data_IF_713880002506
#
_entry.id   IF_713880002506
#
_cell.length_a   1.000
_cell.length_b   1.000
_cell.length_c   1.000
_cell.angle_alpha   90.00
_cell.angle_beta   90.00
_cell.angle_gamma   90.00
#
_symmetry.space_group_name_H-M   'P 1'
#
loop_
_entity.id
_entity.type
_entity.pdbx_description
1 polymer ?
#
# COMPACT_ATOMS: atom_id res chain seq x y z
N UNK A 1 29.72 -48.86 9.27
CA UNK A 1 29.25 -47.88 10.41
C UNK A 1 27.73 -47.40 9.82
N UNK A 2 27.36 -47.22 10.59
CA UNK A 2 25.51 -46.98 10.52
C UNK A 2 26.12 -45.38 11.28
N UNK A 3 25.30 -44.43 9.91
CA UNK A 3 25.25 -43.22 10.22
C UNK A 3 24.02 -43.12 10.94
N UNK A 4 24.08 -42.78 12.26
CA UNK A 4 22.74 -42.98 13.19
C UNK A 4 21.66 -41.81 12.62
N UNK A 5 20.80 -41.88 12.64
CA UNK A 5 19.46 -41.38 12.12
C UNK A 5 19.23 -40.63 13.66
N UNK A 6 19.73 -39.55 13.85
CA UNK A 6 19.20 -38.36 14.84
C UNK A 6 18.30 -37.59 14.55
N UNK A 7 17.60 -38.44 15.53
CA UNK A 7 16.19 -37.96 15.65
C UNK A 7 15.81 -36.53 16.26
N UNK A 8 16.15 -35.56 15.24
CA UNK A 8 15.63 -34.23 15.57
C UNK A 8 14.51 -34.04 16.75
N UNK A 9 14.63 -33.61 17.38
CA UNK A 9 13.32 -32.99 18.76
C UNK A 9 12.78 -32.10 17.57
N UNK A 10 11.27 -31.71 18.01
CA UNK A 10 10.33 -30.88 17.57
C UNK A 10 10.63 -29.37 17.58
N UNK A 11 11.31 -29.01 18.91
CA UNK A 11 12.01 -27.88 19.51
C UNK A 11 13.28 -27.74 18.48
N UNK A 12 14.40 -28.61 18.24
CA UNK A 12 15.31 -28.18 17.27
C UNK A 12 14.93 -28.29 15.67
N UNK A 13 13.95 -29.07 15.21
CA UNK A 13 13.35 -28.92 13.92
C UNK A 13 12.97 -27.42 13.90
N UNK A 14 12.13 -26.69 14.81
CA UNK A 14 11.28 -24.86 14.59
C UNK A 14 12.51 -24.65 14.96
N UNK A 15 13.59 -24.40 15.53
CA UNK A 15 14.79 -23.53 15.52
C UNK A 15 15.50 -23.68 14.30
N UNK A 16 15.63 -25.07 13.37
CA UNK A 16 16.13 -24.90 11.73
C UNK A 16 15.28 -24.27 11.15
N UNK A 17 13.99 -24.44 11.05
CA UNK A 17 13.08 -23.87 10.36
C UNK A 17 13.50 -22.37 10.13
N UNK A 18 13.38 -21.58 11.82
CA UNK A 18 13.53 -20.11 11.46
C UNK A 18 14.50 -19.73 11.46
N UNK A 19 15.71 -20.46 11.27
CA UNK A 19 17.17 -20.01 10.62
C UNK A 19 16.84 -20.35 9.39
N UNK A 20 15.83 -21.09 8.72
CA UNK A 20 15.77 -21.07 7.84
C UNK A 20 15.26 -20.27 6.61
N UNK A 21 14.28 -19.78 7.18
CA UNK A 21 13.50 -18.27 7.33
C UNK A 21 14.65 -17.14 6.92
N UNK A 22 15.07 -17.20 8.07
CA UNK A 22 16.12 -15.84 7.99
C UNK A 22 17.05 -16.12 7.00
N UNK A 23 17.33 -17.38 6.38
CA UNK A 23 18.17 -17.47 4.99
C UNK A 23 17.81 -17.22 3.98
N UNK A 24 16.20 -16.83 3.66
CA UNK A 24 15.52 -16.78 2.77
C UNK A 24 15.36 -18.09 2.05
N UNK A 25 14.91 -19.25 2.97
CA UNK A 25 15.07 -20.46 2.00
C UNK A 25 13.69 -20.96 3.37
N UNK A 26 12.17 -20.65 2.41
CA UNK A 26 11.06 -20.53 3.14
C UNK A 26 10.09 -22.23 2.49
N UNK A 27 10.78 -22.35 1.62
CA UNK A 27 10.29 -23.55 1.07
C UNK A 27 10.94 -24.72 1.65
N UNK A 28 12.40 -25.15 2.38
CA UNK A 28 13.02 -25.80 3.31
C UNK A 28 12.48 -25.44 4.66
N UNK A 29 12.06 -24.25 5.06
CA UNK A 29 11.63 -23.93 6.08
C UNK A 29 10.21 -24.46 6.57
N UNK A 30 9.22 -24.92 5.69
CA UNK A 30 7.85 -25.18 5.80
C UNK A 30 7.87 -26.77 5.99
N UNK A 31 9.05 -27.49 5.59
CA UNK A 31 9.78 -28.99 5.55
C UNK A 31 10.23 -29.06 6.93
N UNK A 32 10.63 -28.65 7.38
CA UNK A 32 11.20 -28.52 8.81
C UNK A 32 9.98 -28.21 10.07
N UNK A 33 8.99 -27.45 9.83
CA UNK A 33 7.54 -27.25 10.40
C UNK A 33 7.07 -28.52 10.03
N UNK A 34 6.96 -29.15 9.18
CA UNK A 34 5.71 -30.27 8.61
C UNK A 34 6.35 -31.20 9.94
N UNK A 35 7.48 -31.51 9.65
CA UNK A 35 8.39 -32.15 10.42
C UNK A 35 8.33 -32.21 11.98
N UNK A 36 8.12 -31.07 12.51
CA UNK A 36 7.65 -30.57 13.84
C UNK A 36 6.42 -31.27 14.65
N UNK A 37 5.42 -31.19 13.21
CA UNK A 37 4.10 -31.11 13.24
C UNK A 37 3.77 -32.45 13.57
N UNK A 38 4.36 -33.38 12.96
CA UNK A 38 4.15 -34.99 12.71
C UNK A 38 4.50 -35.50 14.44
N UNK A 39 5.69 -34.29 15.41
CA UNK A 39 5.52 -34.92 16.74
C UNK A 39 5.14 -34.55 17.63
N UNK A 40 3.94 -32.66 17.04
CA UNK A 40 3.28 -32.27 17.75
C UNK A 40 1.99 -31.91 16.63
N UNK A 41 0.92 -32.65 16.73
CA UNK A 41 0.18 -32.53 16.00
C UNK A 41 -1.10 -31.52 16.13
N UNK A 42 -0.88 -31.51 17.15
CA UNK A 42 -1.97 -29.93 17.96
C UNK A 42 -1.54 -28.99 18.23
N UNK A 43 -0.21 -28.50 17.82
CA UNK A 43 0.27 -27.09 17.88
C UNK A 43 0.35 -26.47 17.17
N UNK A 44 -0.90 -25.56 17.30
CA UNK A 44 -1.40 -24.57 16.05
C UNK A 44 -0.58 -23.17 16.02
N UNK A 45 0.78 -23.12 16.71
CA UNK A 45 1.60 -22.08 16.40
C UNK A 45 2.90 -22.99 14.99
N UNK A 46 2.94 -24.18 14.96
CA UNK A 46 3.47 -24.63 13.91
C UNK A 46 2.66 -24.73 12.60
N UNK A 47 1.62 -24.37 12.81
CA UNK A 47 0.25 -24.89 11.71
C UNK A 47 0.61 -23.18 11.45
N UNK A 48 0.20 -22.26 11.89
CA UNK A 48 -0.11 -20.89 11.68
C UNK A 48 1.40 -20.56 10.92
N UNK A 49 2.04 -20.84 11.65
CA UNK A 49 3.91 -20.83 10.55
C UNK A 49 3.94 -21.28 9.50
N UNK A 50 3.19 -22.39 9.20
CA UNK A 50 2.86 -23.34 7.76
C UNK A 50 2.14 -22.37 6.98
N UNK A 51 0.97 -21.93 7.77
CA UNK A 51 -0.22 -21.26 6.56
C UNK A 51 0.72 -19.83 6.53
N UNK A 52 1.07 -19.49 6.69
CA UNK A 52 1.77 -17.98 6.81
C UNK A 52 2.97 -18.10 6.04
N UNK A 53 3.90 -18.66 5.81
CA UNK A 53 5.22 -19.08 4.69
C UNK A 53 4.27 -19.85 3.93
N UNK A 54 3.31 -20.75 3.53
CA UNK A 54 2.83 -20.86 2.46
C UNK A 54 2.24 -19.60 1.76
N UNK A 55 1.19 -19.32 2.18
CA UNK A 55 1.33 -17.94 1.51
C UNK A 55 1.62 -16.77 0.56
N UNK A 56 2.73 -16.66 1.63
CA UNK A 56 4.09 -15.82 0.81
C UNK A 56 4.78 -16.80 -0.10
N UNK A 57 4.45 -18.44 0.00
CA UNK A 57 5.38 -18.96 -1.21
C UNK A 57 4.20 -19.43 -1.76
N UNK A 58 2.79 -18.60 -2.58
CA UNK A 58 1.62 -19.10 -3.54
C UNK A 58 0.91 -20.47 -3.30
N UNK A 59 1.46 -21.41 -2.60
CA UNK A 59 0.74 -22.96 -2.37
C UNK A 59 -0.46 -22.63 -1.38
N UNK A 60 -1.39 -21.66 -2.18
CA UNK A 60 -2.85 -21.53 -1.13
C UNK A 60 -3.07 -22.96 -0.88
N UNK A 61 -2.93 -24.25 -1.99
CA UNK A 61 -3.59 -25.64 -0.84
C UNK A 61 -3.35 -25.66 0.40
N UNK A 62 -2.01 -25.54 0.66
CA UNK A 62 -1.36 -25.79 1.57
C UNK A 62 -1.62 -24.83 2.86
N UNK A 63 -1.76 -23.79 2.66
CA UNK A 63 -1.58 -22.31 3.61
C UNK A 63 -3.11 -22.65 4.04
N UNK A 64 -4.37 -23.03 2.88
CA UNK A 64 -5.51 -23.13 3.45
C UNK A 64 -5.99 -24.52 4.71
N UNK A 65 -4.90 -25.40 4.08
CA UNK A 65 -5.07 -26.89 5.17
C UNK A 65 -4.68 -26.62 6.43
N UNK A 66 -3.62 -26.13 6.52
CA UNK A 66 -2.73 -25.55 7.18
C UNK A 66 -3.48 -24.12 8.26
N UNK A 67 -4.48 -23.49 7.84
CA UNK A 67 -5.17 -22.65 8.90
C UNK A 67 -6.02 -23.20 9.18
N UNK A 68 -7.15 -24.05 8.41
CA UNK A 68 -7.98 -24.76 9.00
C UNK A 68 -8.12 -25.38 9.89
N UNK A 69 -6.67 -25.99 9.67
CA UNK A 69 -6.78 -27.07 11.41
C UNK A 69 -6.05 -26.45 12.86
N UNK A 70 -5.60 -25.15 12.00
CA UNK A 70 -5.42 -24.28 13.48
C UNK A 70 -6.28 -23.60 13.92
N UNK A 71 -7.26 -23.37 13.24
CA UNK A 71 -8.87 -23.02 13.65
C UNK A 71 -9.39 -23.97 14.16
N UNK A 72 -9.29 -25.44 14.04
CA UNK A 72 -10.28 -26.36 14.57
C UNK A 72 -9.76 -26.42 15.90
N UNK A 73 -8.33 -26.26 15.98
CA UNK A 73 -7.92 -26.76 17.04
C UNK A 73 -7.81 -25.48 18.41
N UNK A 74 -7.82 -24.30 18.16
CA UNK A 74 -7.63 -23.44 18.43
C UNK A 74 -7.78 -21.77 18.27
N UNK A 75 -9.43 -21.64 17.98
CA UNK A 75 -10.00 -20.59 17.22
C UNK A 75 -9.75 -19.25 17.32
N UNK A 76 -9.78 -19.25 18.53
CA UNK A 76 -9.64 -17.89 19.51
C UNK A 76 -8.31 -16.98 19.74
N UNK A 77 -6.90 -18.51 19.57
CA UNK A 77 -6.00 -18.06 19.93
C UNK A 77 -5.35 -17.44 18.10
N UNK A 78 -4.27 -16.07 18.35
CA UNK A 78 -4.03 -15.81 16.97
C UNK A 78 -5.10 -15.34 15.59
N UNK A 79 -5.86 -14.44 16.30
CA UNK A 79 -6.58 -13.93 15.50
C UNK A 79 -6.76 -13.42 14.00
N UNK A 80 -5.29 -13.15 13.90
CA UNK A 80 -5.33 -12.90 12.78
C UNK A 80 -5.02 -13.92 11.55
N UNK A 81 -4.54 -15.25 11.91
CA UNK A 81 -4.84 -16.41 11.07
C UNK A 81 -6.50 -16.30 9.91
N UNK A 82 -7.72 -15.49 10.72
CA UNK A 82 -8.74 -15.81 10.46
C UNK A 82 -8.91 -14.82 8.95
N UNK A 83 -8.10 -14.12 9.28
CA UNK A 83 -7.44 -12.73 8.07
C UNK A 83 -6.84 -13.75 6.45
N UNK A 84 -5.71 -14.21 7.33
CA UNK A 84 -5.04 -15.08 6.12
C UNK A 84 -5.74 -15.90 5.66
N UNK A 85 -6.49 -16.89 6.12
CA UNK A 85 -7.86 -17.40 5.65
C UNK A 85 -8.32 -16.86 4.40
N UNK A 86 -8.92 -15.69 5.33
CA UNK A 86 -9.88 -15.19 4.56
C UNK A 86 -9.65 -14.04 3.03
N UNK A 87 -8.50 -13.92 3.14
CA UNK A 87 -7.78 -14.12 1.61
C UNK A 87 -7.17 -14.82 0.79
N UNK A 88 -7.43 -16.27 0.98
CA UNK A 88 -7.46 -17.39 0.24
C UNK A 88 -8.87 -18.08 -0.26
N UNK A 89 -9.76 -17.37 -0.05
CA UNK A 89 -11.59 -17.38 -0.09
C UNK A 89 -11.65 -16.47 -1.06
N UNK A 90 -13.22 -16.52 -1.81
CA UNK A 90 -13.74 -15.90 -1.77
C UNK A 90 -15.12 -15.63 -1.64
N UNK A 91 -15.92 -14.70 -2.07
CA UNK A 91 -17.01 -14.14 -1.74
C UNK A 91 -17.60 -14.17 -0.33
N UNK A 92 -18.25 -15.21 0.26
CA UNK A 92 -19.24 -15.47 1.21
C UNK A 92 -18.60 -16.01 2.52
N UNK A 93 -17.64 -16.80 1.65
CA UNK A 93 -16.86 -17.43 2.69
C UNK A 93 -15.70 -17.07 3.41
N UNK A 94 -15.16 -15.76 1.93
CA UNK A 94 -14.22 -14.96 2.67
C UNK A 94 -14.58 -13.66 4.06
N UNK A 95 -16.14 -13.28 3.42
CA UNK A 95 -16.68 -12.72 4.84
C UNK A 95 -17.42 -13.09 5.80
N UNK A 96 -17.32 -14.80 6.06
CA UNK A 96 -17.17 -15.55 7.48
C UNK A 96 -16.21 -15.88 8.00
N UNK A 97 -14.87 -15.68 7.48
CA UNK A 97 -14.02 -16.32 7.82
C UNK A 97 -13.44 -14.32 8.04
N UNK A 98 -13.80 -13.31 8.13
CA UNK A 98 -13.08 -12.46 8.36
C UNK A 98 -14.18 -11.69 9.57
N UNK A 99 -15.49 -11.74 9.72
CA UNK A 99 -16.80 -11.55 10.68
C UNK A 99 -16.03 -12.69 11.88
N UNK A 100 -15.58 -13.37 11.65
CA UNK A 100 -15.18 -14.31 13.04
C UNK A 100 -13.65 -14.19 13.58
N UNK A 101 -12.97 -13.54 12.36
CA UNK A 101 -11.73 -13.09 12.75
C UNK A 101 -11.70 -11.85 13.98
N UNK A 102 -12.73 -10.62 13.02
CA UNK A 102 -12.96 -9.32 13.79
C UNK A 102 -13.85 -9.85 15.32
N UNK A 103 -14.21 -10.93 15.30
CA UNK A 103 -14.89 -11.14 16.63
C UNK A 103 -14.05 -11.66 17.83
N UNK A 104 -13.46 -12.37 17.24
CA UNK A 104 -12.10 -12.58 17.87
C UNK A 104 -10.77 -11.25 18.61
N UNK A 105 -10.41 -10.49 17.39
CA UNK A 105 -10.26 -9.48 17.98
C UNK A 105 -10.77 -8.59 18.65
N UNK A 106 -12.11 -8.33 18.53
CA UNK A 106 -12.56 -7.74 19.57
C UNK A 106 -12.93 -8.26 21.04
N UNK A 107 -12.94 -9.23 21.29
CA UNK A 107 -12.47 -10.06 22.40
C UNK A 107 -11.26 -9.56 23.20
N UNK A 108 -9.87 -9.78 22.38
CA UNK A 108 -9.10 -9.73 22.84
C UNK A 108 -8.84 -8.45 22.97
N UNK A 109 -9.27 -6.98 22.27
CA UNK A 109 -9.43 -6.08 22.49
C UNK A 109 -10.21 -5.56 23.93
N UNK A 110 -11.46 -6.26 24.40
CA UNK A 110 -11.64 -6.29 25.39
C UNK A 110 -10.65 -6.81 26.80
N UNK A 111 -9.66 -7.23 26.85
CA UNK A 111 -9.45 -7.57 27.67
C UNK A 111 -8.18 -6.61 27.76
N UNK A 112 -7.81 -5.68 27.27
CA UNK A 112 -6.75 -4.72 27.36
C UNK A 112 -7.47 -3.32 28.21
N UNK A 113 -7.32 -2.94 29.77
CA UNK A 113 -7.68 -1.96 30.44
C UNK A 113 -7.60 -0.84 29.81
N UNK A 114 -6.39 -0.53 28.83
CA UNK A 114 -6.20 1.01 28.29
C UNK A 114 -6.50 0.60 26.90
N UNK A 115 -7.85 1.38 26.50
CA UNK A 115 -7.68 1.16 24.57
C UNK A 115 -6.99 1.85 23.69
N UNK A 116 -5.96 2.72 24.40
CA UNK A 116 -4.83 3.11 23.91
C UNK A 116 -3.49 2.81 24.37
N UNK A 117 -3.44 1.52 25.05
CA UNK A 117 -1.98 0.91 24.82
C UNK A 117 -1.40 0.22 23.49
N UNK A 118 0.13 0.39 22.89
CA UNK A 118 0.12 -0.09 21.89
C UNK A 118 -0.56 -1.42 21.48
N UNK A 119 -0.55 -2.39 22.26
CA UNK A 119 -1.40 -3.82 21.71
C UNK A 119 -2.61 -3.51 21.59
N UNK A 120 -3.18 -2.47 22.38
CA UNK A 120 -4.55 -2.30 21.86
C UNK A 120 -4.73 -1.65 20.57
N UNK A 121 -3.91 -0.69 20.38
CA UNK A 121 -3.66 0.16 18.60
C UNK A 121 -3.39 -0.77 17.62
N UNK A 122 -2.59 -1.69 17.93
CA UNK A 122 -2.29 -2.93 17.23
C UNK A 122 -3.61 -3.30 16.74
N UNK A 123 -4.60 -4.43 18.16
CA UNK A 123 -5.43 -4.60 17.61
C UNK A 123 -6.68 -3.94 16.73
N UNK A 124 -7.21 -2.56 16.77
CA UNK A 124 -7.49 -1.47 16.48
C UNK A 124 -7.40 -1.65 14.83
N UNK A 125 -5.86 -1.12 14.66
CA UNK A 125 -5.10 -1.23 13.16
C UNK A 125 -6.00 -2.53 11.90
N UNK A 126 -5.83 -3.49 12.67
CA UNK A 126 -6.39 -5.18 12.59
C UNK A 126 -7.83 -5.11 12.46
N UNK A 127 -8.59 -4.44 13.01
CA UNK A 127 -10.42 -4.87 13.15
C UNK A 127 -10.30 -3.62 11.88
N UNK A 128 -9.88 -2.24 12.14
CA UNK A 128 -9.89 -1.41 11.26
C UNK A 128 -9.92 -1.95 9.68
N UNK A 129 -8.86 -2.58 9.53
CA UNK A 129 -8.40 -2.95 8.14
C UNK A 129 -9.26 -4.30 7.33
N UNK A 130 -9.52 -4.77 8.52
CA UNK A 130 -10.64 -6.01 8.34
C UNK A 130 -12.20 -5.41 7.96
N UNK A 131 -12.49 -4.57 8.39
CA UNK A 131 -13.89 -4.00 8.07
C UNK A 131 -13.52 -3.37 6.74
N UNK A 132 -12.42 -2.88 6.31
CA UNK A 132 -12.14 -1.85 5.24
C UNK A 132 -12.13 -2.77 4.33
N UNK A 133 -11.70 -4.17 4.50
CA UNK A 133 -11.67 -5.50 3.60
C UNK A 133 -12.98 -5.86 3.26
N UNK A 134 -13.95 -5.68 4.16
CA UNK A 134 -15.58 -6.47 4.29
C UNK A 134 -16.12 -5.37 3.05
N UNK A 135 -15.45 -4.18 2.93
CA UNK A 135 -16.29 -3.10 2.97
C UNK A 135 -16.37 -3.47 1.23
N UNK A 136 -14.92 -3.22 0.48
CA UNK A 136 -14.24 -3.76 -0.57
C UNK A 136 -14.92 -5.04 -1.05
N UNK A 137 -14.68 -6.17 -0.39
CA UNK A 137 -15.18 -7.94 -0.53
C UNK A 137 -16.55 -6.94 -1.36
N UNK A 138 -17.63 -6.32 -0.79
CA UNK A 138 -18.79 -5.53 -0.93
C UNK A 138 -18.82 -5.12 -2.27
N UNK A 139 -17.73 -4.26 -2.59
CA UNK A 139 -17.83 -3.57 -3.71
C UNK A 139 -17.02 -4.74 -5.36
N UNK A 140 -16.04 -5.57 -4.76
CA UNK A 140 -15.91 -6.53 -5.94
C UNK A 140 -16.60 -7.46 -6.08
N UNK A 141 -16.28 -8.69 -5.53
CA UNK A 141 -17.11 -10.22 -5.61
C UNK A 141 -18.53 -10.27 -5.26
N UNK A 142 -18.76 -9.59 -4.25
CA UNK A 142 -20.32 -9.73 -3.83
C UNK A 142 -20.97 -8.33 -4.28
N UNK A 143 -20.91 -7.51 -5.17
CA UNK A 143 -21.34 -6.90 -5.37
C UNK A 143 -22.47 -6.67 -6.34
N UNK A 144 -23.07 -8.47 -6.75
CA UNK A 144 -24.49 -8.29 -7.27
C UNK A 144 -25.64 -8.71 -5.87
N UNK A 145 -25.05 -8.93 -5.01
CA UNK A 145 -25.89 -9.04 -3.82
C UNK A 145 -26.92 -8.08 -3.39
N UNK A 146 -28.34 -8.08 -3.46
CA UNK A 146 -29.28 -7.05 -2.96
C UNK A 146 -28.83 -5.96 -2.02
N UNK A 147 -28.16 -6.78 -0.83
CA UNK A 147 -28.07 -5.42 0.18
C UNK A 147 -26.18 -5.15 0.05
N UNK A 148 -25.51 -4.97 -1.12
CA UNK A 148 -24.04 -4.83 -1.61
C UNK A 148 -23.79 -3.51 -0.95
N UNK A 149 -24.35 -2.45 -1.44
CA UNK A 149 -23.83 -1.07 -0.97
C UNK A 149 -24.39 -0.66 0.72
N UNK A 150 -25.23 -1.53 1.39
CA UNK A 150 -25.42 -1.16 2.51
C UNK A 150 -24.88 -1.83 3.21
N UNK A 151 -24.48 -3.05 3.13
CA UNK A 151 -23.04 -3.81 4.17
C UNK A 151 -22.16 -3.06 3.76
N UNK A 152 -21.44 -2.50 2.52
CA UNK A 152 -20.18 -1.98 2.08
C UNK A 152 -20.34 -0.88 3.51
N UNK A 153 -21.18 -0.07 2.80
CA UNK A 153 -21.70 1.34 3.79
C UNK A 153 -21.31 1.27 5.41
N UNK A 154 -22.33 0.01 6.11
CA UNK A 154 -21.88 -0.35 7.30
C UNK A 154 -20.57 -0.80 8.05
N UNK A 155 -19.87 -1.34 6.95
CA UNK A 155 -18.79 -2.14 7.14
C UNK A 155 -17.22 -1.03 7.45
N UNK A 156 -17.26 0.16 6.66
CA UNK A 156 -16.92 1.45 6.71
C UNK A 156 -16.83 2.26 7.58
N UNK A 157 -18.36 2.58 7.67
CA UNK A 157 -18.46 3.47 9.21
C UNK A 157 -18.10 2.42 10.38
N UNK A 158 -18.39 1.52 10.23
CA UNK A 158 -17.69 0.40 11.37
C UNK A 158 -16.23 0.42 11.33
N UNK A 159 -15.08 0.69 10.28
CA UNK A 159 -13.97 0.58 10.24
C UNK A 159 -13.29 1.92 11.04
N UNK A 160 -14.18 3.16 10.46
CA UNK A 160 -14.21 4.49 11.51
C UNK A 160 -14.21 4.68 12.73
N UNK A 161 -14.81 3.50 13.23
CA UNK A 161 -15.23 3.51 14.72
C UNK A 161 -14.11 3.26 15.36
N UNK A 162 -12.81 2.27 14.73
CA UNK A 162 -11.29 1.54 15.01
C UNK A 162 -10.78 2.36 14.74
N UNK A 163 -10.73 3.46 13.94
CA UNK A 163 -9.86 4.37 13.47
C UNK A 163 -8.55 4.52 14.35
N UNK A 164 -7.52 4.32 13.80
CA UNK A 164 -5.88 5.01 14.62
C UNK A 164 -5.08 6.27 13.84
N UNK A 165 -5.99 6.86 13.02
CA UNK A 165 -5.20 7.87 11.81
C UNK A 165 -4.83 6.76 10.58
N UNK A 166 -5.41 6.08 10.11
CA UNK A 166 -4.86 5.02 9.30
C UNK A 166 -5.67 5.95 7.44
N UNK A 167 -4.93 6.10 6.51
CA UNK A 167 -5.78 6.73 5.29
C UNK A 167 -6.67 5.78 4.96
N UNK A 168 -6.82 4.17 4.89
CA UNK A 168 -7.79 3.48 4.27
C UNK A 168 -8.72 3.37 4.93
N UNK A 169 -9.58 3.94 5.83
CA UNK A 169 -10.82 3.93 6.01
C UNK A 169 -11.54 5.05 5.31
N UNK A 170 -10.78 5.90 5.60
CA UNK A 170 -11.47 7.47 4.42
C UNK A 170 -11.36 6.76 3.23
N UNK A 171 -10.35 6.71 2.56
CA UNK A 171 -9.99 6.41 0.99
C UNK A 171 -11.17 5.36 0.55
N UNK A 172 -11.62 4.20 1.93
CA UNK A 172 -12.22 3.44 1.19
C UNK A 172 -14.21 3.97 0.97
N UNK A 173 -14.34 5.09 1.93
CA UNK A 173 -15.52 5.61 2.00
C UNK A 173 -15.29 6.88 0.87
N UNK A 174 -14.68 7.31 0.78
CA UNK A 174 -14.38 7.85 -0.82
C UNK A 174 -14.67 7.34 -2.18
N UNK A 175 -14.24 5.96 -2.21
CA UNK A 175 -14.63 4.91 -3.19
C UNK A 175 -15.93 5.03 -3.14
N UNK A 176 -16.50 5.00 -1.73
CA UNK A 176 -18.24 4.07 -2.00
C UNK A 176 -18.82 5.40 -2.40
N UNK A 177 -18.28 6.70 -2.25
CA UNK A 177 -18.78 7.71 -2.50
C UNK A 177 -18.83 8.31 -3.90
N UNK A 178 -17.51 8.10 -5.01
CA UNK A 178 -17.80 8.33 -5.99
C UNK A 178 -18.58 7.20 -6.44
N UNK A 179 -18.66 6.29 -6.86
CA UNK A 179 -19.44 4.79 -7.37
C UNK A 179 -20.70 5.14 -6.99
N UNK A 180 -21.14 5.97 -5.97
CA UNK A 180 -22.81 6.91 -5.68
C UNK A 180 -23.01 8.25 -7.04
N UNK A 181 -21.78 8.56 -7.17
CA UNK A 181 -21.85 10.00 -7.97
C UNK A 181 -21.66 11.20 -6.89
N UNK A 182 -21.32 10.96 -5.56
CA UNK A 182 -21.68 11.64 -4.93
C UNK A 182 -19.73 12.79 -4.60
N UNK A 183 -19.31 13.13 -5.37
CA UNK A 183 -18.21 13.40 -5.51
C UNK A 183 -17.67 14.66 -4.36
N UNK A 184 -18.67 15.25 -4.04
CA UNK A 184 -18.82 16.44 -2.80
C UNK A 184 -18.40 15.81 -1.86
N UNK A 185 -18.70 14.31 -1.51
CA UNK A 185 -18.94 14.03 0.08
C UNK A 185 -17.81 12.95 -0.27
N UNK A 186 -16.72 12.85 -1.35
CA UNK A 186 -16.04 12.18 -1.63
C UNK A 186 -14.18 12.82 -1.52
N UNK A 187 -14.85 14.62 -2.01
CA UNK A 187 -13.58 15.49 -1.69
C UNK A 187 -12.77 15.68 -0.41
N UNK A 188 -14.37 15.83 0.47
CA UNK A 188 -13.74 15.83 2.06
C UNK A 188 -13.35 14.99 2.27
N UNK A 189 -13.58 13.34 2.37
CA UNK A 189 -12.77 12.37 2.62
C UNK A 189 -11.33 11.85 1.90
N UNK A 190 -10.90 12.36 0.53
CA UNK A 190 -9.85 12.39 0.64
C UNK A 190 -8.98 13.14 0.67
N UNK A 191 -9.49 14.66 0.70
CA UNK A 191 -8.94 15.65 1.62
C UNK A 191 -7.87 15.15 2.98
N UNK A 192 -9.00 14.40 3.84
CA UNK A 192 -8.54 13.72 5.06
C UNK A 192 -7.63 12.73 4.81
N UNK A 193 -7.67 11.54 4.06
CA UNK A 193 -7.02 10.74 3.57
C UNK A 193 -5.57 11.27 3.17
N UNK A 194 -5.41 12.25 2.11
CA UNK A 194 -4.17 12.68 1.87
C UNK A 194 -3.50 13.22 2.71
N UNK A 195 -4.39 14.01 4.00
CA UNK A 195 -3.56 14.64 5.48
C UNK A 195 -3.31 13.34 5.71
N UNK A 196 -3.63 12.22 6.04
CA UNK A 196 -3.31 11.39 6.72
C UNK A 196 -1.68 10.91 5.89
N UNK A 197 -1.80 10.50 4.89
CA UNK A 197 -0.77 9.95 4.35
C UNK A 197 0.53 10.97 4.50
N UNK A 198 0.58 12.43 4.43
CA UNK A 198 1.59 13.50 5.13
C UNK A 198 1.39 13.19 6.42
N UNK A 199 1.15 13.13 7.59
CA UNK A 199 1.05 13.45 9.10
C UNK A 199 1.39 12.26 9.35
N UNK A 200 0.50 11.51 9.39
CA UNK A 200 0.69 10.24 10.15
C UNK A 200 1.30 8.71 9.72
N UNK A 201 1.89 8.53 8.40
CA UNK A 201 2.92 7.95 7.52
C UNK A 201 4.29 8.29 8.01
N UNK A 202 4.73 7.70 8.70
CA UNK A 202 6.47 7.68 8.27
C UNK A 202 6.99 6.54 7.24
N UNK A 203 8.55 6.37 6.95
CA UNK A 203 8.75 5.73 5.56
C UNK A 203 8.26 4.39 5.92
N UNK A 204 8.44 3.69 7.34
CA UNK A 204 7.52 2.23 7.48
C UNK A 204 6.44 2.16 7.70
N UNK A 205 5.41 3.22 7.26
CA UNK A 205 4.12 3.13 7.33
C UNK A 205 3.26 3.53 6.31
N UNK A 206 3.99 3.98 5.19
CA UNK A 206 3.50 4.59 4.00
C UNK A 206 2.60 3.35 3.50
N UNK A 207 1.28 3.36 2.99
CA UNK A 207 0.42 2.21 2.11
C UNK A 207 1.57 1.80 1.25
N UNK A 208 0.87 0.99 0.59
CA UNK A 208 1.47 0.37 -0.97
C UNK A 208 1.47 1.28 -1.91
N UNK A 209 2.22 1.26 -2.68
CA UNK A 209 2.23 1.96 -4.53
C UNK A 209 1.10 2.06 -4.83
N UNK A 210 0.19 0.32 -4.79
CA UNK A 210 -1.34 0.94 -5.34
C UNK A 210 -2.02 1.22 -4.85
N UNK A 211 -2.17 1.41 -3.28
CA UNK A 211 -2.94 2.23 -2.45
C UNK A 211 -2.53 3.60 -2.82
N UNK A 212 -1.68 3.75 -2.93
CA UNK A 212 -1.14 5.64 -2.71
C UNK A 212 -1.37 5.63 -4.64
N UNK A 213 -1.53 5.39 -5.39
CA UNK A 213 -1.82 5.24 -6.68
C UNK A 213 -3.39 5.19 -7.19
N UNK A 214 -3.88 4.84 -6.36
CA UNK A 214 -5.26 4.82 -6.26
C UNK A 214 -6.11 5.88 -5.51
N UNK A 215 -5.15 6.14 -4.40
CA UNK A 215 -5.61 7.78 -4.25
C UNK A 215 -5.66 8.72 -4.85
N UNK A 216 -4.61 8.86 -5.78
CA UNK A 216 -4.39 9.64 -6.95
C UNK A 216 -5.52 9.66 -7.84
N UNK A 217 -5.54 8.57 -8.26
CA UNK A 217 -6.77 8.53 -9.39
C UNK A 217 -8.05 8.78 -8.79
N UNK A 218 -8.41 8.51 -7.51
CA UNK A 218 -9.27 9.42 -7.06
C UNK A 218 -9.52 10.67 -7.20
N UNK A 219 -8.42 11.64 -6.09
CA UNK A 219 -7.91 13.18 -6.59
C UNK A 219 -7.97 13.71 -7.89
N UNK A 220 -7.83 12.46 -8.87
CA UNK A 220 -8.32 13.46 -9.92
C UNK A 220 -9.71 13.21 -10.43
N UNK A 221 -10.42 12.23 -9.89
CA UNK A 221 -11.38 12.15 -9.95
C UNK A 221 -12.73 13.48 -9.41
N UNK A 222 -11.90 13.91 -8.30
CA UNK A 222 -12.58 15.06 -7.49
C UNK A 222 -11.89 16.47 -8.18
N UNK A 223 -11.24 16.18 -9.49
CA UNK A 223 -10.50 17.31 -9.75
C UNK A 223 -9.18 18.00 -8.79
N UNK A 224 -8.85 17.69 -7.76
CA UNK A 224 -7.57 17.88 -6.61
C UNK A 224 -6.76 17.33 -7.22
N UNK A 225 -5.91 18.26 -8.77
CA UNK A 225 -5.05 17.72 -9.30
C UNK A 225 -3.80 17.84 -8.54
N UNK A 226 -3.48 19.00 -8.17
CA UNK A 226 -2.33 19.36 -7.20
C UNK A 226 -1.99 18.08 -6.08
N UNK A 227 -2.96 17.49 -5.53
CA UNK A 227 -2.93 16.51 -4.39
C UNK A 227 -2.14 15.33 -4.81
N UNK A 228 -3.31 15.24 -5.99
CA UNK A 228 -3.12 14.06 -6.99
C UNK A 228 -1.20 14.26 -7.33
N UNK A 229 -1.25 14.79 -7.73
CA UNK A 229 0.39 14.71 -8.44
C UNK A 229 1.41 14.95 -7.22
N UNK A 230 0.96 15.07 -6.44
CA UNK A 230 2.30 14.99 -4.83
C UNK A 230 1.97 13.84 -4.70
N UNK A 231 0.73 13.12 -4.21
CA UNK A 231 1.03 11.95 -4.16
C UNK A 231 1.10 10.20 -5.37
N UNK A 232 0.89 11.09 -6.09
CA UNK A 232 1.44 9.98 -7.55
C UNK A 232 2.96 10.64 -8.51
N UNK A 233 3.68 11.52 -7.51
CA UNK A 233 5.11 11.81 -7.69
C UNK A 233 5.62 10.83 -7.15
N UNK A 234 5.67 10.82 -5.55
CA UNK A 234 5.83 9.89 -4.65
C UNK A 234 5.62 8.85 -4.92
N UNK A 235 5.24 8.20 -5.37
CA UNK A 235 4.96 6.46 -6.05
C UNK A 235 6.11 6.73 -6.72
N UNK A 236 5.99 7.86 -8.01
CA UNK A 236 7.62 7.74 -9.13
C UNK A 236 8.61 7.70 -8.34
N UNK A 237 9.06 8.30 -7.53
CA UNK A 237 10.30 7.71 -6.79
C UNK A 237 10.35 6.87 -6.07
N UNK A 238 9.51 5.71 -6.24
CA UNK A 238 9.93 4.23 -5.60
C UNK A 238 9.25 3.37 -7.09
N UNK A 239 8.63 3.65 -7.96
CA UNK A 239 8.92 3.42 -9.35
C UNK A 239 8.44 4.39 -10.47
N UNK A 240 9.88 4.49 -11.24
CA UNK A 240 9.49 4.96 -12.26
C UNK A 240 9.65 4.08 -13.53
N UNK A 241 9.50 3.39 -13.85
CA UNK A 241 9.11 2.05 -14.95
C UNK A 241 7.67 2.23 -15.22
N UNK A 242 6.77 2.32 -14.15
CA UNK A 242 5.03 2.37 -14.50
C UNK A 242 4.79 3.77 -15.59
N UNK A 243 4.15 3.42 -16.83
CA UNK A 243 3.97 4.12 -17.84
C UNK A 243 2.32 4.71 -17.50
N UNK A 244 1.70 3.94 -16.27
CA UNK A 244 0.29 5.20 -16.32
C UNK A 244 0.66 5.95 -15.33
N UNK A 245 1.85 5.66 -14.34
CA UNK A 245 1.70 7.47 -13.65
C UNK A 245 2.35 8.47 -14.35
N UNK A 246 3.25 8.10 -15.31
CA UNK A 246 3.60 9.28 -16.33
C UNK A 246 2.17 9.98 -16.71
N UNK A 247 1.41 9.30 -17.55
CA UNK A 247 0.04 9.50 -17.47
C UNK A 247 -0.72 10.30 -17.18
N UNK A 248 -0.96 9.75 -15.84
CA UNK A 248 -1.92 10.34 -14.79
C UNK A 248 -1.16 11.72 -14.38
N UNK A 249 0.45 12.15 -14.07
CA UNK A 249 0.69 13.04 -14.01
C UNK A 249 0.97 13.89 -14.47
N UNK A 250 0.97 13.48 -15.77
CA UNK A 250 0.79 14.51 -17.37
C UNK A 250 -0.60 15.10 -17.27
N UNK A 251 -2.08 13.84 -17.28
CA UNK A 251 -3.05 14.54 -16.76
C UNK A 251 -3.60 15.54 -16.18
N UNK A 252 -2.91 15.76 -14.72
CA UNK A 252 -2.92 16.42 -13.65
C UNK A 252 -2.65 17.94 -14.25
N UNK A 253 -1.18 17.87 -15.09
CA UNK A 253 -0.05 18.64 -15.37
C UNK A 253 -1.20 19.90 -16.44
N UNK A 254 -1.78 18.88 -17.61
CA UNK A 254 -2.92 19.65 -18.41
C UNK A 254 -3.63 20.18 -17.57
N UNK A 255 -4.20 19.38 -16.82
CA UNK A 255 -6.01 20.20 -16.10
C UNK A 255 -5.53 21.69 -14.76
N UNK A 256 -4.12 21.26 -14.94
CA UNK A 256 -4.09 22.92 -13.91
C UNK A 256 -3.39 23.95 -15.58
N UNK A 257 -3.31 23.55 -16.63
CA UNK A 257 -3.04 24.29 -17.83
C UNK A 257 -1.42 24.84 -17.69
N UNK A 258 -0.97 23.91 -17.07
CA UNK A 258 0.80 23.70 -17.23
C UNK A 258 1.01 22.93 -18.22
N UNK A 259 1.07 23.01 -19.18
CA UNK A 259 0.90 22.65 -21.06
C UNK A 259 2.71 22.14 -21.07
N UNK A 260 3.87 22.43 -20.45
CA UNK A 260 5.23 22.89 -20.20
C UNK A 260 4.97 21.42 -19.68
N UNK A 261 5.00 21.06 -18.52
CA UNK A 261 5.50 19.95 -17.99
C UNK A 261 4.14 18.75 -18.60
N UNK A 262 3.13 19.13 -18.72
CA UNK A 262 2.17 18.19 -19.57
C UNK A 262 2.75 17.89 -20.59
N UNK A 263 3.43 18.25 -21.48
CA UNK A 263 4.30 17.46 -22.95
C UNK A 263 5.13 17.01 -21.79
N UNK A 264 5.92 17.18 -21.14
CA UNK A 264 7.12 15.82 -21.24
C UNK A 264 6.73 14.95 -20.24
N UNK A 265 5.67 15.14 -19.08
CA UNK A 265 5.32 13.43 -18.91
C UNK A 265 4.50 12.64 -19.91
N UNK A 266 4.12 13.23 -20.38
CA UNK A 266 3.35 12.74 -21.95
C UNK A 266 4.02 11.94 -23.32
N UNK A 267 5.39 12.97 -22.89
CA UNK A 267 6.25 12.40 -23.98
C UNK A 267 7.58 10.90 -23.00
N UNK A 268 7.48 11.30 -22.06
CA UNK A 268 8.01 10.10 -20.78
C UNK A 268 6.98 8.84 -21.12
N UNK A 269 5.67 9.02 -20.93
CA UNK A 269 4.60 8.09 -21.39
C UNK A 269 5.09 7.22 -22.45
N UNK A 270 5.04 8.32 -23.26
CA UNK A 270 4.60 7.40 -25.23
C UNK A 270 6.52 6.57 -25.11
N UNK A 271 7.43 7.41 -24.71
CA UNK A 271 8.85 6.52 -24.60
C UNK A 271 8.63 4.95 -23.64
N UNK A 272 7.92 5.46 -22.48
CA UNK A 272 7.78 4.08 -21.75
C UNK A 272 6.79 2.78 -22.83
N UNK A 273 5.69 3.48 -23.20
CA UNK A 273 4.93 2.57 -23.82
C UNK A 273 5.44 2.23 -25.10
N UNK A 274 6.59 2.75 -25.66
CA UNK A 274 7.00 1.82 -26.75
C UNK A 274 8.44 1.23 -26.40
N UNK A 275 8.87 1.08 -25.52
CA UNK A 275 9.72 0.46 -24.86
C UNK A 275 8.84 -0.90 -23.97
N UNK A 276 7.53 -0.78 -24.06
CA UNK A 276 7.05 -2.18 -23.34
C UNK A 276 6.41 -2.67 -24.43
N UNK A 277 5.79 -2.06 -25.54
CA UNK A 277 5.42 -2.83 -26.67
C UNK A 277 6.66 -3.32 -27.51
N UNK A 278 7.88 -2.95 -27.96
CA UNK A 278 8.79 -3.54 -28.27
C UNK A 278 8.88 -5.07 -27.53
N UNK A 279 9.02 -4.79 -26.19
CA UNK A 279 8.90 -5.86 -25.04
C UNK A 279 7.78 -7.79 -25.33
N UNK A 280 6.84 -6.31 -25.38
CA UNK A 280 5.13 -7.57 -25.36
C UNK A 280 5.02 -8.14 -26.44
N UNK A 281 5.60 -7.59 -27.56
CA UNK A 281 5.56 -7.81 -29.03
C UNK A 281 4.12 -7.94 -29.88
N UNK A 282 2.85 -8.35 -28.75
CA UNK A 282 1.43 -8.52 -29.79
C UNK A 282 0.14 -8.25 -28.62
N UNK A 283 0.67 -7.46 -27.63
CA UNK A 283 -0.45 -6.67 -26.88
C UNK A 283 -1.56 -5.53 -27.63
N UNK A 284 -2.39 -5.88 -28.42
CA UNK A 284 -3.22 -4.89 -29.44
C UNK A 284 -3.41 -3.72 -28.74
N UNK A 285 -4.22 -3.95 -27.17
CA UNK A 285 -4.36 -3.03 -26.01
C UNK A 285 -3.13 -1.73 -26.02
N UNK A 286 -2.32 -2.16 -25.78
CA UNK A 286 -0.86 -1.12 -26.16
C UNK A 286 -0.78 -0.41 -27.13
N UNK A 287 -1.32 -0.46 -28.60
CA UNK A 287 -1.24 0.10 -29.49
C UNK A 287 -2.66 1.11 -29.16
N UNK A 288 -3.40 1.04 -29.64
CA UNK A 288 -4.96 2.14 -28.75
C UNK A 288 -4.01 3.01 -27.85
N UNK A 289 -3.31 2.86 -26.82
CA UNK A 289 -2.98 3.54 -25.52
C UNK A 289 -1.68 4.64 -25.89
N UNK A 290 -1.03 3.69 -27.00
CA UNK A 290 0.31 4.60 -27.62
C UNK A 290 0.01 5.58 -29.00
N UNK A 291 -1.74 5.40 -29.33
CA UNK A 291 -2.09 6.33 -30.02
C UNK A 291 -2.80 7.54 -29.67
N UNK A 292 -3.65 7.08 -28.40
CA UNK A 292 -4.06 8.34 -27.60
C UNK A 292 -2.68 8.97 -27.21
N UNK A 293 -2.14 8.66 -26.22
CA UNK A 293 -0.60 9.31 -26.48
C UNK A 293 -0.39 10.29 -27.20
N UNK A 294 0.22 10.04 -27.77
CA UNK A 294 0.71 10.28 -29.62
C UNK A 294 0.01 11.64 -30.04
N UNK A 295 -1.52 11.59 -29.92
CA UNK A 295 -1.85 12.34 -30.33
C UNK A 295 -2.55 13.49 -29.25
N UNK A 296 -2.59 13.54 -28.08
CA UNK A 296 -2.07 14.48 -26.79
C UNK A 296 -0.82 14.98 -26.77
N UNK A 297 -0.09 14.31 -27.10
CA UNK A 297 1.23 14.98 -27.61
C UNK A 297 1.59 15.91 -28.59
N UNK A 298 0.78 15.19 -29.95
CA UNK A 298 0.97 16.56 -31.32
C UNK A 298 0.01 17.51 -30.88
N UNK A 299 -1.40 17.75 -29.57
CA UNK A 299 -2.25 18.53 -29.52
C UNK A 299 -1.57 19.54 -28.69
N UNK A 300 -0.88 19.17 -27.81
CA UNK A 300 -0.03 19.58 -26.69
C UNK A 300 0.90 20.70 -27.51
N UNK A 301 1.72 20.50 -27.89
CA UNK A 301 2.69 20.76 -29.31
C UNK A 301 2.07 22.04 -30.10
N UNK A 302 0.90 21.69 -30.46
CA UNK A 302 -0.10 22.66 -31.55
C UNK A 302 -0.54 23.80 -30.51
N UNK A 303 -0.77 23.79 -29.66
CA UNK A 303 -1.18 24.21 -28.70
C UNK A 303 -0.23 25.19 -28.17
N UNK A 304 0.84 25.02 -27.63
CA UNK A 304 1.97 25.62 -26.90
C UNK A 304 2.47 26.53 -28.29
N UNK A 305 2.19 25.92 -29.58
CA UNK A 305 2.90 26.53 -30.69
C UNK A 305 2.39 28.09 -31.02
N UNK A 306 0.97 28.45 -30.72
CA UNK A 306 0.01 29.25 -31.12
C UNK A 306 -0.64 29.44 -29.99
N UNK A 307 0.42 29.51 -28.62
CA UNK A 307 0.61 30.62 -27.04
C UNK A 307 1.26 31.41 -28.10
N UNK A 308 0.78 33.13 -27.88
CA UNK A 308 1.85 34.34 -28.37
C UNK A 308 2.72 34.18 -27.15
N UNK A 309 3.99 34.56 -27.37
CA UNK A 309 5.73 34.36 -26.66
C UNK A 309 5.06 35.23 -25.50
N UNK A 310 5.42 34.81 -24.03
CA UNK A 310 5.17 35.41 -23.44
C UNK A 310 5.51 36.90 -23.20
N UNK A 311 5.29 37.54 -23.07
CA UNK A 311 5.56 39.51 -22.70
C UNK A 311 5.87 39.77 -21.46
N UNK A 312 5.70 38.67 -20.63
CA UNK A 312 6.41 39.03 -19.23
C UNK A 312 7.82 38.48 -19.09
N UNK A 313 8.88 38.77 -19.84
CA UNK A 313 10.66 38.27 -19.24
C UNK A 313 11.40 39.24 -19.55
N UNK A 314 10.93 40.54 -19.16
CA UNK A 314 11.93 41.85 -19.15
C UNK A 314 12.30 42.12 -17.77
N UNK A 315 13.38 41.88 -17.27
CA UNK A 315 13.95 42.75 -16.27
C UNK A 315 14.15 41.92 -14.85
N UNK A 316 14.93 41.28 -14.70
CA UNK A 316 16.10 41.32 -13.50
C UNK A 316 17.53 40.96 -13.74
N UNK A 317 18.04 41.21 -14.76
CA UNK A 317 19.69 41.39 -15.05
C UNK A 317 20.04 42.69 -14.32
N UNK A 318 19.96 42.41 -12.86
CA UNK A 318 21.08 43.46 -12.46
C UNK A 318 22.19 42.94 -11.47
N UNK A 319 22.70 42.58 -11.97
CA UNK A 319 24.27 42.84 -11.08
C UNK A 319 24.27 43.25 -9.52
N UNK A 320 24.88 42.14 -8.60
CA UNK A 320 25.22 42.55 -7.17
C UNK A 320 26.57 41.98 -6.94
N UNK A 321 27.68 42.09 -7.52
CA UNK A 321 28.89 43.16 -7.06
C UNK A 321 29.28 41.67 -5.81
N UNK A 322 30.71 41.59 -6.77
CA UNK A 322 31.68 40.68 -5.05
C UNK A 322 31.66 42.01 -4.35
N UNK A 323 31.12 41.63 -2.92
CA UNK A 323 32.19 42.33 -2.11
C UNK A 323 32.01 41.16 -1.08
N UNK A 324 32.85 40.23 -0.61
CA UNK A 324 33.71 39.67 0.60
C UNK A 324 33.77 40.62 1.74
N UNK A 325 32.49 40.96 2.89
CA UNK A 325 32.82 40.94 4.19
C UNK A 325 32.42 40.13 5.04
N UNK A 326 33.23 39.27 5.34
CA UNK A 326 33.16 38.73 6.34
C UNK A 326 33.17 39.14 7.98
N UNK A 327 32.20 38.97 8.64
CA UNK A 327 32.03 39.82 10.11
C UNK A 327 31.27 38.53 11.03
N UNK A 328 31.86 38.09 11.68
CA UNK A 328 30.66 37.86 12.93
C UNK A 328 31.81 36.78 13.72
N UNK A 329 32.82 37.71 14.65
CA UNK A 329 32.68 37.62 16.17
C UNK A 329 32.57 36.46 17.21
N UNK A 330 33.34 36.26 17.66
CA UNK A 330 33.77 36.30 19.15
C UNK A 330 33.26 34.91 19.66
N UNK A 331 34.00 34.14 20.31
CA UNK A 331 34.76 33.68 21.94
C UNK A 331 35.48 32.64 21.83
N UNK A 332 36.79 32.47 22.00
CA UNK A 332 36.98 33.29 24.02
C UNK A 332 37.14 32.11 24.66
N UNK A 333 38.52 31.33 24.77
CA UNK A 333 39.24 30.82 26.08
C UNK A 333 40.80 30.63 25.94
N UNK A 334 41.24 30.36 26.91
CA UNK A 334 43.10 30.71 26.80
C UNK A 334 43.19 29.13 26.73
N UNK A 335 44.81 29.11 26.50
CA UNK A 335 46.24 28.18 27.15
C UNK A 335 45.88 26.99 27.60
N UNK A 336 46.89 26.05 26.81
CA UNK A 336 47.57 24.99 27.78
C UNK A 336 48.23 24.70 26.69
N UNK A 337 49.62 24.81 26.28
CA UNK A 337 51.00 24.07 26.02
C UNK A 337 51.07 22.75 25.89
N UNK A 338 51.13 21.88 25.37
CA UNK A 338 52.41 20.90 25.57
C UNK A 338 53.08 20.18 24.19
N UNK A 339 54.17 19.95 23.85
CA UNK A 339 55.28 19.36 23.54
C UNK A 339 54.78 17.33 23.79
N UNK A 340 54.66 17.25 23.02
CA UNK A 340 55.13 15.77 23.12
C UNK A 340 53.97 13.90 22.69
#
# INVERSE_FOLDING_TARGET
>A
MARGNAQYSAAELVAKAEALVDQCQPELAVQFYEKALLQEPSNTALLDSIGELSTELDNLERALSAFQQSIALAPAQNPAKWLYIAQLVAGEEAEHYTTQGITHFLHELQQHVDPNAPAALVIKKQICEAYCSLGELYMTDLCDHEEAEVRCEKYFQEALTFDVGLPEPTQALANLRLVQQNKEAAEGLLEETYRRLNENCGEDSLPSLEFRTATGKMLIEVEKYEQACDVLEGVMQEDDDNAELWFLVGTCYRAMDDLSNALEFFEKCQTMLKKLKKQLRHEFYLQDQLESVEETVAALKATIASLPPDEDGDDDDQDSGEEASAGAVAAGQEDVEMEE
#
